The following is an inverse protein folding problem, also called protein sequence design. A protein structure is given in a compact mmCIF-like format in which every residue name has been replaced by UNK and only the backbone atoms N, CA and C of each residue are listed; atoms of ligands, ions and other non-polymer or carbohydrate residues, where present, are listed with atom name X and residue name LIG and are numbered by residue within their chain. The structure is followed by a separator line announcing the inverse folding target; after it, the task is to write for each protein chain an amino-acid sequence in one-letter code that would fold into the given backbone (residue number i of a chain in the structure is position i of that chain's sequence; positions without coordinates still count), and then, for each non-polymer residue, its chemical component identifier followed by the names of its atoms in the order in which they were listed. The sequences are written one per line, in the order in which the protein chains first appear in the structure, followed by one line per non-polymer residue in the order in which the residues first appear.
data_IF_270267450624
#
_entry.id   IF_270267450624
#
_cell.length_a   1.000
_cell.length_b   1.000
_cell.length_c   1.000
_cell.angle_alpha   90.00
_cell.angle_beta   90.00
_cell.angle_gamma   90.00
#
_symmetry.space_group_name_H-M   'P 1'
#
loop_
_entity.id
_entity.type
_entity.pdbx_description
1 polymer ?
#
# COMPACT_ATOMS: atom_id res chain seq x y z
N UNK A 1 37.03 -76.85 -36.05
CA UNK A 1 37.80 -75.66 -36.10
C UNK A 1 36.84 -74.66 -36.70
N UNK A 2 37.36 -73.42 -36.51
CA UNK A 2 36.89 -72.08 -36.99
C UNK A 2 35.47 -71.70 -38.25
N UNK A 3 34.86 -70.98 -38.02
CA UNK A 3 34.71 -69.50 -37.58
C UNK A 3 33.23 -68.92 -38.11
N UNK A 4 32.67 -68.15 -37.07
CA UNK A 4 32.46 -66.77 -37.11
C UNK A 4 31.81 -66.61 -38.42
N UNK A 5 30.17 -66.20 -38.74
CA UNK A 5 29.35 -64.92 -38.19
C UNK A 5 28.22 -64.57 -38.57
N UNK A 6 27.26 -64.83 -37.22
CA UNK A 6 26.48 -63.49 -36.97
C UNK A 6 25.48 -63.52 -38.44
N UNK A 7 24.18 -63.93 -38.44
CA UNK A 7 22.58 -63.06 -37.66
C UNK A 7 22.75 -61.90 -38.59
N UNK A 8 21.46 -62.23 -39.50
CA UNK A 8 20.88 -61.51 -39.99
C UNK A 8 19.33 -61.92 -39.83
N UNK A 9 18.30 -60.95 -38.73
CA UNK A 9 16.91 -60.74 -39.14
C UNK A 9 16.37 -61.76 -38.92
N UNK A 10 15.15 -61.76 -37.38
CA UNK A 10 13.69 -61.96 -37.48
C UNK A 10 13.32 -61.81 -35.95
N UNK A 11 12.47 -60.64 -35.90
CA UNK A 11 12.24 -60.69 -34.34
C UNK A 11 11.37 -58.89 -34.42
N UNK A 12 10.00 -59.06 -34.91
CA UNK A 12 9.46 -58.24 -34.49
C UNK A 12 8.19 -58.42 -33.66
N UNK A 13 8.29 -58.45 -32.41
CA UNK A 13 6.78 -58.29 -31.92
C UNK A 13 7.46 -58.68 -30.01
N UNK A 14 6.34 -57.88 -29.48
CA UNK A 14 5.77 -57.95 -28.14
C UNK A 14 6.90 -57.14 -27.34
N UNK A 15 6.54 -55.95 -26.78
CA UNK A 15 7.30 -55.10 -25.69
C UNK A 15 6.79 -53.42 -26.12
N UNK A 16 5.17 -53.31 -26.28
CA UNK A 16 4.51 -52.31 -26.46
C UNK A 16 3.41 -52.20 -25.99
N UNK A 17 3.19 -52.02 -24.17
CA UNK A 17 2.10 -51.86 -23.69
C UNK A 17 2.50 -51.74 -21.99
N UNK A 18 3.20 -50.57 -21.88
CA UNK A 18 3.67 -50.36 -19.91
C UNK A 18 4.47 -48.88 -20.05
N UNK A 19 4.29 -48.24 -20.51
CA UNK A 19 4.65 -46.40 -19.89
C UNK A 19 3.63 -45.35 -20.55
N UNK A 20 2.52 -45.50 -20.30
CA UNK A 20 1.18 -44.98 -20.52
C UNK A 20 0.70 -44.03 -19.15
N UNK A 21 1.25 -44.28 -17.93
CA UNK A 21 0.74 -43.90 -16.71
C UNK A 21 0.84 -42.98 -15.70
N UNK A 22 2.14 -42.25 -16.41
CA UNK A 22 2.21 -41.08 -15.45
C UNK A 22 2.28 -39.94 -15.65
N UNK A 23 1.77 -38.89 -16.25
CA UNK A 23 1.34 -37.51 -16.78
C UNK A 23 -0.61 -37.36 -16.47
N UNK A 24 -0.27 -37.56 -15.08
CA UNK A 24 -1.08 -36.91 -14.64
C UNK A 24 -1.42 -35.31 -14.64
N UNK A 25 -2.45 -34.39 -15.27
CA UNK A 25 -2.03 -33.17 -15.52
C UNK A 25 -2.37 -32.08 -14.45
N UNK A 26 -1.37 -31.79 -13.80
CA UNK A 26 -0.69 -30.74 -13.25
C UNK A 26 -2.34 -29.74 -12.66
N UNK A 27 -3.32 -29.46 -13.94
CA UNK A 27 -4.58 -28.69 -13.34
C UNK A 27 -5.04 -29.99 -12.66
N UNK A 28 -5.69 -30.73 -12.34
CA UNK A 28 -6.29 -31.30 -11.07
C UNK A 28 -5.66 -31.33 -9.97
N UNK A 29 -4.45 -31.39 -10.00
CA UNK A 29 -3.94 -30.73 -8.09
C UNK A 29 -4.23 -29.28 -8.05
N UNK A 30 -4.43 -28.49 -8.61
CA UNK A 30 -4.72 -27.08 -8.33
C UNK A 30 -5.84 -26.84 -7.46
N UNK A 31 -7.56 -27.49 -8.37
CA UNK A 31 -8.26 -27.50 -8.43
C UNK A 31 -8.84 -27.98 -6.66
N UNK A 32 -7.75 -28.90 -6.02
CA UNK A 32 -8.19 -29.70 -5.27
C UNK A 32 -7.44 -28.92 -4.06
N UNK A 33 -6.96 -28.03 -4.13
CA UNK A 33 -6.18 -26.96 -3.82
C UNK A 33 -6.70 -25.93 -2.97
N UNK A 34 -7.42 -25.09 -3.85
CA UNK A 34 -8.47 -24.06 -4.03
C UNK A 34 -9.60 -24.64 -2.83
N UNK A 35 -10.15 -25.29 -3.34
CA UNK A 35 -11.20 -25.97 -2.79
C UNK A 35 -10.97 -26.04 -0.66
N UNK A 36 -10.08 -26.42 -0.38
CA UNK A 36 -9.12 -26.38 1.25
C UNK A 36 -8.61 -25.76 1.45
N UNK A 37 -8.31 -24.45 0.73
CA UNK A 37 -7.53 -23.37 1.45
C UNK A 37 -8.80 -22.49 2.20
N UNK A 38 -7.74 -22.01 3.23
CA UNK A 38 -6.83 -22.06 4.00
C UNK A 38 -6.58 -23.10 4.87
N UNK A 39 -5.24 -23.77 5.00
CA UNK A 39 -4.65 -24.63 6.25
C UNK A 39 -3.67 -24.51 6.54
N UNK A 40 -2.89 -23.13 6.68
CA UNK A 40 -1.89 -22.88 7.32
C UNK A 40 -2.10 -21.25 7.11
N UNK A 41 -1.46 -20.82 8.29
CA UNK A 41 -1.27 -19.42 8.77
C UNK A 41 -1.31 -18.34 7.36
N UNK A 42 -1.71 -17.47 6.84
CA UNK A 42 -1.55 -16.17 5.87
C UNK A 42 -1.16 -15.38 6.36
N UNK A 43 -0.04 -14.75 5.30
CA UNK A 43 0.81 -13.69 5.90
C UNK A 43 0.38 -12.75 5.07
N UNK A 44 0.37 -11.46 5.91
CA UNK A 44 0.12 -9.97 5.81
C UNK A 44 0.99 -9.36 5.92
N UNK A 45 1.49 -8.37 4.33
CA UNK A 45 2.94 -8.11 4.15
C UNK A 45 2.53 -6.64 4.39
N UNK A 46 2.89 -5.80 5.33
CA UNK A 46 2.55 -4.22 4.93
C UNK A 46 3.52 -3.04 5.31
N UNK A 47 3.90 -2.35 4.29
CA UNK A 47 4.97 -1.05 3.79
C UNK A 47 5.14 -0.46 4.79
N UNK A 48 4.38 -0.32 6.32
CA UNK A 48 4.76 0.73 7.26
C UNK A 48 5.45 0.10 8.56
N UNK A 49 5.72 0.79 9.03
CA UNK A 49 6.32 0.67 10.54
C UNK A 49 5.52 -0.12 11.48
N UNK A 50 6.19 -1.02 12.19
CA UNK A 50 4.43 -1.14 13.33
C UNK A 50 4.08 0.26 14.55
N UNK A 51 2.96 0.08 15.27
CA UNK A 51 2.66 0.64 15.70
C UNK A 51 1.70 2.28 14.83
N UNK A 52 2.59 2.48 13.86
CA UNK A 52 1.45 3.35 13.13
C UNK A 52 0.36 3.65 12.46
N UNK A 53 -0.02 4.64 12.06
CA UNK A 53 -1.92 4.32 11.06
C UNK A 53 -2.41 3.43 10.97
N UNK A 54 -1.16 2.89 9.68
CA UNK A 54 -1.53 1.51 8.78
C UNK A 54 -1.36 0.44 9.64
N UNK A 55 -0.89 0.20 10.04
CA UNK A 55 0.00 -1.04 11.69
C UNK A 55 -1.26 -1.44 12.03
N UNK A 56 -1.72 -0.65 12.98
CA UNK A 56 -2.83 -0.38 13.97
C UNK A 56 -4.50 -1.46 13.41
N UNK A 57 -4.83 -0.71 12.57
CA UNK A 57 -6.01 -1.20 11.95
C UNK A 57 -6.06 -2.57 10.75
N UNK A 58 -4.87 -2.81 10.33
CA UNK A 58 -4.66 -4.08 9.82
C UNK A 58 -3.92 -4.74 10.64
N UNK A 59 -3.67 -4.84 12.32
CA UNK A 59 -3.87 -6.13 13.29
C UNK A 59 -5.08 -6.32 13.54
N UNK A 60 -5.96 -5.55 13.31
CA UNK A 60 -7.60 -5.36 13.90
C UNK A 60 -8.39 -6.20 12.55
N UNK A 61 -7.95 -5.65 11.37
CA UNK A 61 -8.50 -6.69 9.82
C UNK A 61 -8.22 -7.99 10.11
N UNK A 62 -6.61 -8.32 10.65
CA UNK A 62 -6.02 -9.44 10.46
C UNK A 62 -6.49 -10.41 11.60
N UNK A 63 -7.02 -10.01 12.74
CA UNK A 63 -7.67 -10.89 13.73
C UNK A 63 -9.05 -11.40 13.33
N UNK A 64 -9.77 -10.33 13.00
CA UNK A 64 -11.14 -10.69 12.16
C UNK A 64 -11.04 -11.43 10.97
N UNK A 65 -10.14 -11.27 10.06
CA UNK A 65 -10.17 -12.41 9.10
C UNK A 65 -9.70 -13.72 9.82
N UNK A 66 -8.87 -13.82 10.65
CA UNK A 66 -8.57 -15.06 11.29
C UNK A 66 -9.70 -15.83 12.00
N UNK A 67 -10.52 -14.97 12.26
CA UNK A 67 -11.90 -15.86 13.10
C UNK A 67 -12.81 -16.44 11.97
N UNK A 68 -12.52 -15.31 10.40
CA UNK A 68 -13.69 -15.98 9.77
C UNK A 68 -13.21 -16.90 8.78
N UNK A 69 -11.78 -17.17 8.64
CA UNK A 69 -10.85 -17.89 7.52
C UNK A 69 -10.62 -19.26 8.46
N UNK A 70 -10.33 -18.96 9.90
CA UNK A 70 -10.08 -21.17 10.88
C UNK A 70 -8.79 -20.79 10.92
N UNK A 71 -8.18 -19.68 10.03
CA UNK A 71 -6.50 -19.92 10.15
C UNK A 71 -5.88 -17.95 10.29
N UNK A 72 -4.83 -18.22 11.27
CA UNK A 72 -3.91 -16.73 11.94
C UNK A 72 -3.70 -16.00 10.59
N UNK A 73 -4.20 -15.05 10.61
CA UNK A 73 -3.38 -14.04 9.84
C UNK A 73 -2.68 -13.06 10.25
N UNK A 74 -1.25 -13.15 9.77
CA UNK A 74 -0.03 -12.74 10.48
C UNK A 74 0.26 -11.51 9.92
N UNK A 75 0.12 -10.41 10.58
CA UNK A 75 0.94 -9.18 10.14
C UNK A 75 2.16 -8.77 10.11
N UNK A 76 2.85 -8.79 9.01
CA UNK A 76 4.31 -8.74 8.77
C UNK A 76 4.71 -7.02 8.09
N UNK A 77 5.25 -6.37 9.45
CA UNK A 77 6.09 -4.92 8.13
C UNK A 77 7.25 -4.98 8.03
N UNK A 78 7.15 -4.16 6.74
CA UNK A 78 8.31 -4.32 5.82
C UNK A 78 8.76 -2.83 5.61
N UNK A 79 9.13 -1.79 6.30
CA UNK A 79 8.94 -0.75 6.18
C UNK A 79 9.90 0.06 5.18
N UNK A 80 9.51 1.48 4.40
CA UNK A 80 10.56 2.09 3.49
C UNK A 80 10.11 2.07 2.32
N UNK A 81 10.76 2.19 1.35
CA UNK A 81 10.74 2.77 -0.05
C UNK A 81 9.26 3.15 -0.34
N UNK A 82 8.68 4.16 0.64
CA UNK A 82 7.57 4.74 0.18
C UNK A 82 6.32 3.74 0.33
N UNK A 83 6.36 2.80 1.29
CA UNK A 83 5.74 1.65 1.46
C UNK A 83 5.46 0.59 0.02
N UNK A 84 6.17 0.58 -1.42
CA UNK A 84 6.06 -0.19 -2.06
C UNK A 84 6.24 -1.65 -1.94
N UNK A 85 7.56 -2.01 -1.16
CA UNK A 85 8.41 -3.09 -0.81
C UNK A 85 7.16 -4.51 -0.82
N UNK A 86 6.51 -4.40 0.44
CA UNK A 86 5.12 -5.48 0.50
C UNK A 86 4.67 -5.93 -1.75
N UNK A 87 4.04 -5.10 -1.98
CA UNK A 87 3.81 -5.24 -3.59
C UNK A 87 5.00 -5.85 -4.61
N UNK A 88 6.27 -5.31 -4.46
CA UNK A 88 6.85 -5.76 -5.24
C UNK A 88 7.63 -7.34 -4.67
N UNK A 89 7.41 -8.19 -3.60
CA UNK A 89 7.96 -9.45 -3.14
C UNK A 89 6.76 -9.94 -3.17
N UNK A 90 5.28 -9.50 -3.72
CA UNK A 90 4.79 -10.35 -4.66
C UNK A 90 5.43 -11.11 -6.23
N UNK A 91 5.95 -10.41 -6.65
CA UNK A 91 6.58 -10.62 -8.11
C UNK A 91 7.45 -11.96 -7.90
N UNK A 92 7.99 -12.18 -6.30
CA UNK A 92 8.69 -13.70 -6.42
C UNK A 92 8.07 -14.58 -5.41
N UNK A 93 6.73 -14.65 -4.99
CA UNK A 93 6.12 -14.73 -4.39
C UNK A 93 5.35 -16.51 -4.72
N UNK A 94 4.71 -17.20 -4.24
CA UNK A 94 4.54 -18.16 -4.71
C UNK A 94 2.79 -17.94 -4.66
N UNK A 95 1.67 -18.40 -5.93
CA UNK A 95 0.25 -17.84 -6.27
C UNK A 95 -0.44 -18.30 -5.50
N UNK A 96 -0.24 -18.98 -4.23
CA UNK A 96 -0.66 -20.25 -3.42
C UNK A 96 -2.28 -19.84 -2.38
N UNK A 97 -2.44 -18.14 -1.94
CA UNK A 97 -3.14 -17.04 -1.45
C UNK A 97 -2.40 -16.90 0.41
N UNK A 98 -1.25 -17.49 0.58
CA UNK A 98 -0.93 -18.03 1.60
C UNK A 98 0.09 -16.43 1.83
N UNK A 99 0.39 -15.92 0.83
CA UNK A 99 1.25 -14.75 1.65
C UNK A 99 0.28 -13.15 0.82
N UNK A 100 -0.22 -12.26 1.04
CA UNK A 100 -0.86 -11.01 0.80
C UNK A 100 -0.26 -9.77 0.96
N UNK A 101 -0.23 -8.99 0.22
CA UNK A 101 0.22 -7.35 0.42
C UNK A 101 -0.43 -6.49 0.85
N UNK A 102 -0.12 -5.35 1.46
CA UNK A 102 -0.76 -4.30 1.10
C UNK A 102 -0.43 -3.26 0.40
N UNK A 103 -1.44 -2.47 -0.55
CA UNK A 103 -1.26 -2.01 -1.66
C UNK A 103 -1.56 -0.55 -1.47
N UNK A 104 -0.93 0.76 -1.59
CA UNK A 104 -1.13 1.97 -1.57
C UNK A 104 -0.50 2.73 -2.91
N UNK A 105 -1.27 3.90 -3.04
CA UNK A 105 -0.92 4.99 -4.41
C UNK A 105 0.18 4.32 -4.46
N UNK A 106 1.48 4.90 -3.75
CA UNK A 106 3.21 4.71 -4.37
C UNK A 106 3.09 3.95 -5.32
N UNK A 107 2.34 2.30 -5.24
CA UNK A 107 2.59 1.38 -5.95
C UNK A 107 2.39 1.76 -7.16
N UNK A 108 1.60 2.51 -7.83
CA UNK A 108 0.81 2.74 -9.03
C UNK A 108 1.89 3.72 -9.45
N UNK A 109 2.42 4.37 -9.39
CA UNK A 109 3.65 5.42 -9.94
C UNK A 109 5.24 4.92 -9.65
N UNK A 110 5.39 3.75 -9.16
CA UNK A 110 6.56 3.02 -9.00
C UNK A 110 7.01 2.48 -10.48
N UNK A 111 6.72 2.54 -11.62
CA UNK A 111 7.22 1.98 -13.29
C UNK A 111 7.85 3.52 -13.40
N UNK A 112 7.09 4.55 -12.95
CA UNK A 112 7.61 5.84 -13.52
C UNK A 112 8.69 6.48 -12.99
N UNK A 113 9.10 6.00 -11.20
CA UNK A 113 9.92 6.54 -10.28
C UNK A 113 11.10 5.69 -10.06
N UNK A 114 11.29 4.47 -10.23
CA UNK A 114 12.05 3.73 -10.51
C UNK A 114 12.67 2.65 -11.66
N UNK A 115 13.74 2.59 -11.81
CA UNK A 115 14.17 1.38 -13.03
C UNK A 115 13.73 -0.34 -12.44
N UNK A 116 12.63 -0.53 -13.36
CA UNK A 116 12.16 -1.76 -12.45
C UNK A 116 11.17 -2.52 -13.38
N UNK A 117 11.00 -3.76 -13.63
CA UNK A 117 10.57 -4.22 -13.97
C UNK A 117 9.33 -4.87 -13.55
N UNK A 118 8.52 -3.47 -13.58
CA UNK A 118 6.71 -3.43 -12.56
C UNK A 118 5.72 -3.22 -13.52
N UNK A 119 4.53 -3.88 -13.72
CA UNK A 119 3.61 -3.52 -13.92
C UNK A 119 2.59 -3.78 -13.17
N UNK A 120 1.80 -2.54 -11.91
CA UNK A 120 0.99 -2.99 -10.68
C UNK A 120 -0.57 -3.18 -11.81
N UNK A 121 -0.86 -3.26 -12.48
CA UNK A 121 -1.80 -3.68 -13.37
C UNK A 121 -2.23 -5.11 -13.35
N UNK A 122 -0.87 -5.70 -13.81
CA UNK A 122 -0.25 -6.97 -14.33
C UNK A 122 -0.06 -7.68 -13.58
N UNK A 123 0.63 -7.36 -12.76
CA UNK A 123 1.96 -8.48 -11.86
C UNK A 123 1.31 -8.81 -10.75
N UNK A 124 -0.17 -8.60 -10.49
CA UNK A 124 -0.73 -8.42 -8.76
C UNK A 124 -2.80 -9.20 -9.51
N UNK A 125 -2.52 -9.87 -8.78
CA UNK A 125 -4.37 -10.20 -8.82
C UNK A 125 -4.90 -9.65 -7.01
N UNK A 126 -5.77 -8.39 -7.71
CA UNK A 126 -6.71 -7.44 -6.74
C UNK A 126 -7.59 -8.46 -5.77
N UNK A 127 -7.17 -8.05 -4.34
CA UNK A 127 -8.36 -8.62 -3.60
C UNK A 127 -9.69 -7.42 -3.22
N UNK A 128 -9.45 -6.64 -2.32
CA UNK A 128 -10.43 -6.35 -2.13
C UNK A 128 -9.86 -4.73 -1.79
N UNK A 129 -10.27 -3.14 -2.00
CA UNK A 129 -10.02 -1.99 -0.99
C UNK A 129 -10.79 -2.48 -0.21
N UNK A 130 -10.02 -1.33 1.17
CA UNK A 130 -10.15 -1.63 2.31
C UNK A 130 -10.80 0.02 2.76
N UNK A 131 -10.36 0.50 2.81
CA UNK A 131 -10.20 2.17 3.27
C UNK A 131 -9.48 3.32 2.34
N UNK A 132 -9.39 4.02 2.91
CA UNK A 132 -8.91 5.45 2.49
C UNK A 132 -7.69 6.18 3.72
N UNK A 133 -6.45 6.19 3.22
CA UNK A 133 -5.82 7.51 4.27
C UNK A 133 -6.60 8.65 3.96
N UNK A 134 -6.48 9.31 5.17
CA UNK A 134 -6.61 10.90 5.55
C UNK A 134 -5.11 11.38 5.71
N UNK A 135 -5.14 12.55 5.52
CA UNK A 135 -3.76 13.86 5.55
C UNK A 135 -4.09 14.66 6.50
N UNK A 136 -3.01 15.17 6.43
CA UNK A 136 -2.59 16.52 7.34
C UNK A 136 -1.48 17.41 7.33
N UNK A 137 -1.43 18.56 7.37
CA UNK A 137 0.29 19.18 8.43
C UNK A 137 0.26 19.80 9.39
N UNK A 138 0.72 19.18 10.35
CA UNK A 138 1.03 19.49 12.32
C UNK A 138 2.83 19.95 11.93
N UNK A 139 2.66 21.20 12.55
CA UNK A 139 3.52 21.68 13.70
C UNK A 139 3.65 21.31 14.74
N UNK A 140 4.77 21.67 15.89
CA UNK A 140 5.13 21.85 17.31
C UNK A 140 3.99 23.21 17.86
N UNK A 141 3.41 22.69 18.91
CA UNK A 141 2.37 23.99 19.67
C UNK A 141 3.22 25.42 19.49
N UNK A 142 4.54 25.30 19.96
CA UNK A 142 5.50 26.44 20.65
C UNK A 142 5.54 27.07 19.30
N UNK A 143 5.34 26.28 18.03
CA UNK A 143 5.81 26.71 16.81
C UNK A 143 5.61 28.41 16.28
N UNK A 144 6.34 29.23 15.90
CA UNK A 144 5.69 30.54 15.56
C UNK A 144 4.60 30.39 14.15
N UNK A 145 4.75 29.45 13.66
CA UNK A 145 3.86 28.96 12.56
C UNK A 145 2.34 28.58 13.20
N UNK A 146 1.34 29.59 12.49
CA UNK A 146 0.18 29.46 13.63
C UNK A 146 -0.67 29.17 12.75
N UNK A 147 -0.84 29.43 11.26
CA UNK A 147 -2.07 28.78 10.04
C UNK A 147 -0.57 28.40 8.68
N UNK A 148 -1.38 28.34 7.85
CA UNK A 148 -1.10 27.64 6.76
C UNK A 148 -0.68 29.00 5.64
N UNK A 149 -1.07 30.06 6.13
CA UNK A 149 -0.48 31.39 5.51
C UNK A 149 1.17 31.82 6.19
N UNK A 150 1.08 31.39 7.13
CA UNK A 150 2.60 31.28 8.05
C UNK A 150 3.49 30.48 7.03
N UNK A 151 2.90 29.42 7.27
CA UNK A 151 4.14 28.11 6.63
C UNK A 151 4.07 28.61 5.77
N UNK A 152 3.69 29.14 4.41
CA UNK A 152 3.75 29.36 2.99
C UNK A 152 4.70 31.20 3.22
N UNK A 153 4.46 31.57 3.94
CA UNK A 153 5.49 33.51 4.25
C UNK A 153 6.39 32.78 4.59
N UNK A 154 6.66 31.58 5.47
CA UNK A 154 7.89 31.41 6.06
C UNK A 154 9.06 30.90 5.27
N UNK A 155 8.30 29.96 4.18
CA UNK A 155 9.09 28.81 3.02
C UNK A 155 9.03 30.23 2.19
N UNK A 156 8.30 31.26 1.82
CA UNK A 156 8.79 32.45 0.98
C UNK A 156 10.20 33.00 1.48
N UNK A 157 10.22 33.38 2.69
CA UNK A 157 11.03 34.62 3.19
C UNK A 157 12.37 33.13 3.34
N UNK A 158 12.04 32.16 3.69
CA UNK A 158 13.69 30.96 4.43
C UNK A 158 13.47 29.97 3.32
N UNK A 159 14.03 30.09 1.82
CA UNK A 159 13.98 29.07 0.15
C UNK A 159 14.60 27.74 1.16
N UNK A 160 14.11 26.46 1.24
CA UNK A 160 14.39 25.54 1.49
C UNK A 160 15.43 25.52 2.99
N UNK A 161 14.42 25.92 3.85
CA UNK A 161 15.18 26.18 5.12
C UNK A 161 14.20 25.42 6.20
N UNK A 162 12.72 25.25 5.34
CA UNK A 162 11.46 24.92 6.53
C UNK A 162 11.40 23.17 5.88
N UNK A 163 11.88 22.55 6.91
CA UNK A 163 12.20 21.84 6.96
C UNK A 163 10.39 20.54 7.50
N UNK A 164 10.46 19.80 6.60
CA UNK A 164 9.10 18.51 6.88
C UNK A 164 9.30 17.32 6.81
N UNK A 165 8.96 16.35 7.88
CA UNK A 165 8.89 14.62 7.64
C UNK A 165 7.56 14.22 7.01
N UNK A 166 8.05 12.91 6.51
CA UNK A 166 6.70 12.57 5.64
C UNK A 166 7.09 11.00 5.92
N UNK A 167 6.71 9.54 5.81
CA UNK A 167 6.91 8.51 5.93
C UNK A 167 7.25 7.89 4.47
N UNK A 168 8.37 8.79 3.29
CA UNK A 168 8.77 8.60 2.64
C UNK A 168 8.82 9.32 1.72
N UNK A 169 9.71 9.10 0.59
CA UNK A 169 9.50 9.80 -0.75
C UNK A 169 8.83 8.83 -1.47
N UNK A 170 8.33 9.67 -2.19
CA UNK A 170 7.37 9.44 -3.62
C UNK A 170 6.08 8.84 -2.89
N UNK A 171 6.02 8.98 -1.49
CA UNK A 171 4.46 8.92 -0.73
C UNK A 171 3.57 9.85 -1.30
N UNK A 172 2.53 9.68 -1.06
CA UNK A 172 0.96 10.62 -1.30
C UNK A 172 1.60 11.97 -1.02
N UNK A 173 2.28 11.79 0.12
CA UNK A 173 2.19 12.81 1.25
C UNK A 173 3.24 13.74 0.75
N UNK A 174 4.18 13.13 0.29
CA UNK A 174 5.63 13.37 -0.67
C UNK A 174 4.60 14.81 -1.88
N UNK A 175 4.21 13.95 -2.63
CA UNK A 175 3.48 14.29 -3.53
C UNK A 175 2.94 15.49 -3.67
N UNK A 176 1.97 15.83 -2.53
CA UNK A 176 1.37 16.26 -1.94
C UNK A 176 1.79 17.87 -1.46
N UNK A 177 2.79 17.53 -1.12
CA UNK A 177 3.65 18.74 -0.36
C UNK A 177 4.74 19.68 -1.78
N UNK A 178 4.83 18.33 -2.97
CA UNK A 178 5.75 18.72 -4.14
C UNK A 178 4.86 19.78 -4.49
N UNK A 179 3.64 19.05 -4.95
CA UNK A 179 2.30 20.10 -5.61
C UNK A 179 1.87 21.37 -4.95
N UNK A 180 2.02 21.51 -3.90
CA UNK A 180 2.20 22.60 -2.61
C UNK A 180 2.97 23.37 -2.88
N UNK A 181 4.18 23.28 -3.15
CA UNK A 181 5.45 24.31 -3.21
C UNK A 181 5.50 24.46 -4.75
N UNK A 182 4.82 24.07 -5.78
CA UNK A 182 5.02 24.61 -7.02
C UNK A 182 3.74 25.45 -7.29
N UNK A 183 2.79 25.21 -6.41
CA UNK A 183 1.29 25.74 -6.76
C UNK A 183 1.62 27.54 -6.14
N UNK A 184 2.52 27.53 -5.08
CA UNK A 184 2.87 28.70 -4.04
C UNK A 184 4.16 29.12 -4.61
N UNK A 185 4.37 28.73 -5.24
CA UNK A 185 6.25 29.09 -5.46
C UNK A 185 7.27 29.15 -4.40
N UNK A 186 7.53 28.37 -3.33
CA UNK A 186 7.95 28.10 -2.48
C UNK A 186 8.81 26.75 -2.80
N UNK A 187 10.28 26.72 -1.88
CA UNK A 187 10.95 25.45 -1.58
C UNK A 187 10.82 25.55 -0.20
N UNK A 188 10.26 23.33 -0.08
CA UNK A 188 10.58 23.09 1.66
C UNK A 188 11.86 21.95 1.02
N UNK A 189 12.17 21.52 2.51
CA UNK A 189 13.45 20.42 2.35
C UNK A 189 12.72 19.57 3.38
N UNK A 190 12.22 18.43 2.23
CA UNK A 190 11.35 16.73 3.16
C UNK A 190 13.00 16.15 3.32
N UNK A 191 12.59 15.84 4.40
CA UNK A 191 12.98 15.11 5.17
C UNK A 191 12.39 12.83 5.17
N UNK A 192 12.66 12.45 4.43
CA UNK A 192 12.00 11.04 4.45
C UNK A 192 11.72 10.23 5.63
N UNK A 193 11.30 9.70 5.89
CA UNK A 193 11.49 8.69 7.19
C UNK A 193 10.72 7.18 6.50
N UNK A 194 10.74 5.84 7.64
CA UNK A 194 10.44 4.54 6.95
C UNK A 194 8.91 4.59 7.45
N UNK A 195 8.07 5.65 7.70
CA UNK A 195 6.76 5.29 8.28
C UNK A 195 6.21 6.52 9.34
N UNK A 196 4.72 6.40 9.61
CA UNK A 196 4.60 7.64 10.23
C UNK A 196 4.64 7.97 11.62
N UNK A 197 5.36 6.30 12.43
CA UNK A 197 5.66 6.16 13.55
C UNK A 197 6.83 7.15 13.89
N UNK A 198 7.92 7.21 12.68
CA UNK A 198 9.66 7.76 12.39
C UNK A 198 9.06 9.19 12.52
N UNK A 199 8.51 9.72 11.49
CA UNK A 199 8.03 10.97 11.18
C UNK A 199 7.52 11.96 12.47
N UNK A 200 6.69 11.16 12.90
CA UNK A 200 6.10 12.23 14.18
C UNK A 200 6.93 11.87 15.19
N UNK A 201 7.68 11.08 15.86
CA UNK A 201 8.78 10.78 16.51
C UNK A 201 9.86 12.02 16.74
N UNK A 202 10.38 12.34 15.02
CA UNK A 202 11.01 12.99 15.01
C UNK A 202 10.82 15.07 15.12
N UNK A 203 9.29 14.69 14.63
CA UNK A 203 8.52 16.03 14.92
C UNK A 203 8.46 16.56 16.47
N UNK A 204 8.21 15.42 17.30
CA UNK A 204 8.01 15.18 18.98
C UNK A 204 9.57 15.92 19.54
N UNK A 205 10.88 15.34 18.77
CA UNK A 205 12.10 15.49 19.08
C UNK A 205 12.58 16.59 18.63
N UNK A 206 11.75 17.61 18.01
CA UNK A 206 12.37 18.60 17.10
C UNK A 206 13.37 18.26 15.79
N UNK A 207 13.20 17.49 15.44
CA UNK A 207 14.61 17.35 14.19
C UNK A 207 14.12 17.70 13.18
N UNK A 208 12.30 18.07 12.82
CA UNK A 208 11.92 18.63 11.68
C UNK A 208 11.22 19.59 12.51
N UNK A 209 10.41 20.49 11.39
CA UNK A 209 9.30 21.64 11.80
C UNK A 209 8.36 21.31 11.70
N UNK A 210 7.87 20.73 10.83
CA UNK A 210 6.49 19.95 10.46
C UNK A 210 6.63 18.43 10.25
N UNK A 211 5.11 17.98 10.15
CA UNK A 211 5.18 16.64 9.52
C UNK A 211 3.75 16.73 8.92
N UNK A 212 3.53 16.08 7.21
CA UNK A 212 2.95 16.13 6.69
C UNK A 212 2.76 14.44 7.09
N UNK A 213 1.62 14.14 7.20
CA UNK A 213 0.96 12.75 7.85
C UNK A 213 -0.62 12.35 8.19
N UNK A 214 -0.78 10.93 7.96
CA UNK A 214 -1.76 10.44 8.36
C UNK A 214 -2.37 10.81 9.81
N UNK A 215 -3.68 11.30 10.31
CA UNK A 215 -3.63 11.74 11.36
C UNK A 215 -3.02 10.88 13.35
N UNK A 216 -1.88 10.20 12.86
CA UNK A 216 -1.40 9.15 13.91
C UNK A 216 -1.01 10.73 15.27
N UNK A 217 -1.34 11.89 14.46
CA UNK A 217 -0.90 13.04 15.56
C UNK A 217 -2.25 13.73 16.18
N UNK A 218 -3.10 13.13 15.86
CA UNK A 218 -4.06 13.61 16.33
C UNK A 218 -3.96 13.25 17.95
N UNK A 219 -4.06 12.50 18.40
CA UNK A 219 -4.04 12.83 20.52
C UNK A 219 -3.13 13.61 20.87
N UNK A 220 -1.77 14.07 19.93
CA UNK A 220 -1.14 15.10 20.34
C UNK A 220 -1.05 16.88 19.93
N UNK A 221 -2.58 16.64 18.92
CA UNK A 221 -3.18 18.02 18.54
C UNK A 221 -4.08 17.98 19.94
N UNK A 222 -4.75 17.13 20.23
CA UNK A 222 -6.01 17.30 21.31
C UNK A 222 -5.36 17.21 22.54
N UNK A 223 -4.08 17.21 23.03
CA UNK A 223 -3.18 17.28 23.99
C UNK A 223 -2.08 18.96 24.33
N UNK A 224 -2.85 19.43 22.89
CA UNK A 224 -2.02 20.95 22.54
C UNK A 224 -1.01 20.94 22.66
N UNK A 225 0.08 19.62 22.53
CA UNK A 225 1.45 19.12 21.54
C UNK A 225 1.64 19.96 20.48
N UNK A 226 1.04 19.55 19.81
CA UNK A 226 1.40 19.80 18.42
C UNK A 226 -0.19 21.17 17.55
N UNK A 227 0.02 21.35 16.78
CA UNK A 227 -0.72 22.07 15.96
C UNK A 227 -1.29 21.93 14.48
N UNK A 228 -2.54 21.21 14.68
CA UNK A 228 -2.97 20.80 12.85
C UNK A 228 -3.31 22.50 12.32
N UNK A 229 -2.61 22.44 10.98
CA UNK A 229 -2.42 23.74 10.17
C UNK A 229 -3.33 22.99 8.78
N UNK A 230 -3.81 21.92 8.46
CA UNK A 230 -4.60 22.29 7.17
C UNK A 230 -5.23 20.34 7.49
N UNK A 231 -6.26 20.26 6.88
CA UNK A 231 -6.22 18.89 6.43
C UNK A 231 -6.48 18.56 4.93
N UNK A 232 -6.28 17.64 4.23
CA UNK A 232 -5.98 17.59 2.54
C UNK A 232 -7.09 16.52 1.98
N UNK A 233 -8.29 16.70 3.31
CA UNK A 233 -10.07 15.76 2.75
C UNK A 233 -10.58 16.91 1.87
N UNK A 234 -11.82 16.80 1.21
CA UNK A 234 -12.69 17.62 -0.03
C UNK A 234 -13.42 18.31 1.42
N UNK A 235 -13.45 17.60 2.52
CA UNK A 235 -14.61 18.13 3.65
C UNK A 235 -13.30 18.38 4.88
N UNK A 236 -13.82 19.12 5.47
CA UNK A 236 -13.21 18.84 7.30
C UNK A 236 -13.06 18.35 7.87
N UNK A 237 -12.36 17.27 8.52
CA UNK A 237 -12.52 16.61 9.41
C UNK A 237 -13.58 16.69 10.39
N UNK A 238 -14.44 15.76 10.67
CA UNK A 238 -15.22 15.54 11.77
C UNK A 238 -14.55 15.90 13.42
N UNK A 239 -13.82 15.15 13.56
CA UNK A 239 -13.19 15.16 14.74
C UNK A 239 -12.12 16.56 14.97
N UNK A 240 -11.85 17.25 13.78
CA UNK A 240 -11.10 19.07 13.56
C UNK A 240 -11.71 20.09 12.71
N UNK A 241 -13.04 20.22 13.50
CA UNK A 241 -14.10 21.04 12.03
C UNK A 241 -13.92 22.54 12.25
N UNK A 242 -12.70 23.22 12.88
CA UNK A 242 -12.16 24.24 13.00
C UNK A 242 -10.80 24.40 12.20
N UNK A 243 -10.18 23.17 11.48
CA UNK A 243 -8.72 23.41 10.89
C UNK A 243 -9.69 23.49 9.65
N UNK A 244 -9.05 23.58 8.43
CA UNK A 244 -9.48 24.06 7.69
C UNK A 244 -8.83 22.98 6.41
N UNK A 245 -9.61 22.64 5.44
CA UNK A 245 -8.45 22.27 4.43
C UNK A 245 -7.87 22.78 3.07
N UNK A 246 -6.94 22.02 2.71
CA UNK A 246 -5.91 22.98 1.73
C UNK A 246 -7.17 23.39 0.44
N UNK A 247 -8.48 22.90 -0.06
CA UNK A 247 -9.30 23.66 -0.81
C UNK A 247 -9.62 24.84 -0.11
N UNK A 248 -10.22 24.39 1.08
CA UNK A 248 -11.28 25.90 1.42
C UNK A 248 -9.67 26.93 1.80
N UNK A 249 -8.45 26.76 1.83
CA UNK A 249 -7.55 27.74 1.98
C UNK A 249 -7.44 28.47 0.55
N UNK A 250 -7.88 27.98 -1.06
CA UNK A 250 -7.53 28.12 -1.97
C UNK A 250 -6.51 27.37 -2.58
N UNK A 251 -6.02 26.28 -2.42
CA UNK A 251 -4.94 25.87 -2.88
C UNK A 251 -5.22 24.97 -4.00
N UNK A 252 -6.41 24.45 -3.61
CA UNK A 252 -7.20 23.34 -5.17
C UNK A 252 -6.25 22.11 -4.69
N UNK A 253 -6.14 21.79 -3.90
CA UNK A 253 -5.62 20.53 -3.59
C UNK A 253 -6.56 19.85 -2.67
N UNK A 254 -6.92 18.42 -3.22
CA UNK A 254 -7.52 17.53 -2.63
C UNK A 254 -7.39 16.20 -2.41
N UNK A 255 -6.72 15.71 -1.56
CA UNK A 255 -6.02 14.28 -1.18
C UNK A 255 -6.53 13.17 -0.71
N UNK A 256 -6.54 11.94 -0.70
CA UNK A 256 -6.89 10.95 -0.17
C UNK A 256 -6.42 9.61 -0.56
N UNK A 257 -6.11 9.12 -0.19
CA UNK A 257 -5.11 7.40 -0.62
C UNK A 257 -5.70 6.06 -0.74
N UNK A 258 -6.97 5.72 -1.73
CA UNK A 258 -6.95 4.77 -0.91
C UNK A 258 -5.83 3.27 -0.88
N UNK A 259 -6.21 2.23 -0.25
CA UNK A 259 -5.46 1.30 0.04
C UNK A 259 -6.20 -0.18 -0.12
N UNK A 260 -5.81 -1.44 -0.11
CA UNK A 260 -6.24 -2.35 -0.20
C UNK A 260 -5.06 -3.85 -0.57
N UNK A 261 -5.96 -5.06 -0.44
CA UNK A 261 -5.10 -6.29 -0.32
C UNK A 261 -4.78 -6.60 -1.48
N UNK A 262 -3.40 -7.20 -2.26
CA UNK A 262 -3.10 -7.75 -3.57
C UNK A 262 -3.01 -9.69 -3.23
N UNK A 263 -2.87 -10.26 -3.58
CA UNK A 263 -2.22 -11.32 -4.07
C UNK A 263 -1.50 -11.27 -5.05
N UNK A 264 -0.05 -12.53 -5.16
CA UNK A 264 1.12 -12.47 -6.46
C UNK A 264 0.20 -12.93 -7.45
N UNK A 265 0.62 -12.44 -8.88
CA UNK A 265 0.04 -12.50 -10.36
C UNK A 265 -0.26 -14.39 -10.38
N UNK A 266 -1.56 -14.49 -10.88
CA UNK A 266 -1.83 -16.11 -11.11
C UNK A 266 -2.36 -16.81 -10.03
N UNK A 267 -2.60 -16.02 -8.65
CA UNK A 267 -3.60 -16.50 -7.84
C UNK A 267 -4.70 -17.12 -8.19
N UNK A 268 -5.03 -18.36 -7.72
CA UNK A 268 -6.46 -19.02 -8.47
C UNK A 268 -7.90 -18.01 -7.86
N UNK A 269 -8.53 -17.76 -8.89
CA UNK A 269 -9.77 -16.95 -8.91
C UNK A 269 -10.69 -17.54 -7.15
N UNK A 270 -10.39 -18.46 -7.47
CA UNK A 270 -11.66 -19.11 -6.08
C UNK A 270 -11.20 -18.45 -4.60
N UNK A 271 -9.63 -18.99 -4.59
CA UNK A 271 -8.26 -18.31 -3.60
C UNK A 271 -8.82 -16.83 -3.28
N UNK A 272 -8.78 -16.00 -4.00
CA UNK A 272 -8.90 -14.52 -4.28
C UNK A 272 -10.36 -14.09 -3.72
N UNK A 273 -11.11 -14.77 -4.51
CA UNK A 273 -12.84 -14.86 -4.23
C UNK A 273 -12.97 -15.05 -2.58
N UNK A 274 -12.52 -16.00 -1.72
CA UNK A 274 -12.50 -16.53 -0.73
C UNK A 274 -11.67 -15.69 0.11
N UNK A 275 -10.90 -15.28 0.04
CA UNK A 275 -10.13 -14.01 0.47
C UNK A 275 -11.07 -12.77 0.23
N UNK A 276 -11.42 -12.20 -0.39
CA UNK A 276 -12.28 -11.11 -0.71
C UNK A 276 -13.22 -11.51 0.17
N UNK A 277 -13.96 -12.45 0.24
CA UNK A 277 -15.08 -12.35 1.34
C UNK A 277 -14.87 -12.30 2.58
N UNK A 278 -13.64 -13.16 2.93
CA UNK A 278 -13.74 -13.06 4.49
C UNK A 278 -12.76 -11.56 4.98
N UNK A 279 -11.85 -10.86 4.12
CA UNK A 279 -11.33 -9.76 4.20
C UNK A 279 -12.92 -8.57 4.23
N UNK A 280 -14.00 -8.70 3.66
CA UNK A 280 -14.99 -7.77 3.33
C UNK A 280 -15.81 -8.14 4.53
N UNK A 281 -16.51 -9.40 5.52
CA UNK A 281 -16.82 -9.80 6.25
C UNK A 281 -15.96 -8.56 7.30
N UNK A 282 -14.37 -9.11 7.75
CA UNK A 282 -13.65 -8.78 8.37
C UNK A 282 -13.63 -6.74 8.73
N UNK A 283 -13.87 -6.23 6.94
CA UNK A 283 -13.79 -5.04 7.44
C UNK A 283 -15.25 -4.47 7.53
N UNK A 284 -16.17 -5.06 7.69
CA UNK A 284 -17.23 -4.51 8.44
C UNK A 284 -17.88 -4.64 9.88
N UNK A 285 -17.01 -5.30 10.36
CA UNK A 285 -16.49 -5.78 12.24
C UNK A 285 -16.58 -4.10 12.94
N UNK A 286 -17.40 -3.48 13.72
CA UNK A 286 -17.58 -2.48 14.47
C UNK A 286 -16.03 -2.03 14.64
N UNK A 287 -15.56 -2.97 15.61
CA UNK A 287 -13.64 -2.90 16.16
C UNK A 287 -12.72 -2.46 14.97
N UNK A 288 -13.21 -2.58 13.24
CA UNK A 288 -12.24 -1.96 12.67
C UNK A 288 -12.56 -0.74 12.39
N UNK A 289 -13.86 -0.79 12.19
CA UNK A 289 -14.58 0.67 11.48
C UNK A 289 -13.62 1.84 13.14
N UNK A 290 -14.03 1.70 14.22
CA UNK A 290 -13.37 2.32 15.10
C UNK A 290 -12.14 2.37 15.46
N UNK A 291 -10.93 1.37 14.94
CA UNK A 291 -9.62 1.82 14.59
C UNK A 291 -9.18 2.54 13.53
N UNK A 292 -10.14 2.43 12.63
CA UNK A 292 -10.03 3.29 11.50
C UNK A 292 -10.44 5.08 11.84
N UNK A 293 -11.53 5.33 12.73
CA UNK A 293 -11.57 6.26 13.26
C UNK A 293 -10.41 6.88 13.79
N UNK A 294 -9.98 6.43 15.00
CA UNK A 294 -8.87 6.40 15.40
C UNK A 294 -7.91 7.82 14.76
N UNK A 295 -7.84 7.13 13.51
CA UNK A 295 -7.30 7.93 12.55
C UNK A 295 -7.47 8.76 11.45
N UNK A 296 -9.08 9.26 11.65
CA UNK A 296 -10.26 9.82 10.84
C UNK A 296 -9.58 8.99 9.11
N UNK A 297 -9.79 8.10 9.96
CA UNK A 297 -9.66 7.14 8.07
C UNK A 297 -11.03 6.73 7.92
N UNK A 298 -11.54 6.70 6.60
CA UNK A 298 -13.07 5.83 6.22
C UNK A 298 -13.27 4.61 5.67
N UNK A 299 -14.00 4.07 5.91
CA UNK A 299 -13.64 2.58 4.68
C UNK A 299 -14.27 3.38 3.06
N UNK A 300 -13.54 2.52 2.01
CA UNK A 300 -13.40 2.56 0.87
C UNK A 300 -13.81 1.58 0.32
N UNK A 301 -14.58 0.85 0.57
CA UNK A 301 -14.58 -0.55 0.04
C UNK A 301 -14.65 -0.32 -1.88
N UNK A 302 -13.92 -0.98 -2.40
CA UNK A 302 -14.15 -1.43 -3.64
C UNK A 302 -14.07 -3.20 -3.95
N UNK A 303 -14.78 -4.11 -4.23
CA UNK A 303 -14.90 -5.06 -4.57
C UNK A 303 -13.42 -5.61 -5.43
N UNK A 304 -13.12 -6.41 -6.08
CA UNK A 304 -11.98 -7.08 -6.67
C UNK A 304 -12.12 -6.57 -7.72
N UNK A 305 -13.15 -6.55 -8.69
CA UNK A 305 -13.45 -5.81 -10.26
C UNK A 305 -12.96 -4.33 -9.84
N UNK A 306 -14.15 -3.79 -9.48
CA UNK A 306 -13.82 -2.35 -9.26
C UNK A 306 -12.57 -1.85 -8.51
N UNK A 307 -11.49 -2.59 -7.81
CA UNK A 307 -10.02 -2.46 -7.40
C UNK A 307 -9.01 -2.81 -8.69
N UNK A 308 -9.21 -3.49 -8.85
CA UNK A 308 -8.56 -3.77 -10.42
C UNK A 308 -8.41 -2.45 -11.30
N UNK A 309 -9.91 -2.47 -11.87
CA UNK A 309 -10.15 -0.80 -12.70
C UNK A 309 -9.49 0.38 -11.73
N UNK A 310 -9.73 0.35 -10.64
CA UNK A 310 -9.43 1.63 -10.17
C UNK A 310 -7.48 1.62 -10.30
N UNK A 311 -6.76 0.32 -10.13
CA UNK A 311 -5.64 0.34 -10.40
C UNK A 311 -5.32 0.73 -12.09
N UNK A 312 -5.90 0.24 -13.00
CA UNK A 312 -5.43 0.52 -14.23
C UNK A 312 -5.75 2.08 -13.98
N UNK A 313 -7.09 2.77 -14.07
CA UNK A 313 -6.96 4.44 -14.20
C UNK A 313 -6.03 4.98 -13.54
N UNK A 314 -5.49 4.48 -11.53
CA UNK A 314 -4.64 5.44 -10.87
C UNK A 314 -3.42 5.56 -11.56
N UNK A 315 -2.53 4.45 -12.15
CA UNK A 315 -1.24 4.45 -12.64
C UNK A 315 -1.53 5.10 -14.56
N UNK A 316 -2.23 5.71 -14.66
CA UNK A 316 -2.41 6.73 -15.55
C UNK A 316 -2.24 8.12 -15.22
N UNK A 317 -3.20 8.13 -13.94
CA UNK A 317 -3.16 9.55 -13.20
C UNK A 317 -2.00 9.91 -12.87
N UNK A 318 -0.93 8.47 -11.80
CA UNK A 318 0.27 8.98 -10.92
C UNK A 318 1.10 9.07 -12.15
N UNK A 319 1.25 8.55 -13.52
CA UNK A 319 2.09 8.98 -14.46
C UNK A 319 2.08 10.21 -14.74
N UNK A 320 0.72 11.07 -15.06
CA UNK A 320 0.14 12.22 -15.27
C UNK A 320 0.79 13.30 -14.17
N UNK A 321 1.10 12.97 -13.11
CA UNK A 321 1.54 13.47 -11.76
C UNK A 321 2.99 13.78 -11.65
N UNK A 322 3.25 12.71 -12.12
CA UNK A 322 4.84 12.40 -11.71
C UNK A 322 5.69 13.29 -12.64
N UNK A 323 4.99 13.35 -14.00
CA UNK A 323 5.64 13.95 -15.23
C UNK A 323 5.18 15.62 -14.84
N UNK A 324 4.10 16.21 -14.37
CA UNK A 324 3.94 17.05 -14.49
C UNK A 324 5.13 17.76 -13.49
N UNK A 325 5.55 17.08 -11.78
CA UNK A 325 6.16 17.45 -11.04
C UNK A 325 7.63 17.42 -11.83
N UNK A 326 7.63 17.05 -12.64
CA UNK A 326 9.73 16.57 -12.85
C UNK A 326 9.99 15.61 -12.32
N UNK A 327 9.65 14.91 -11.69
CA UNK A 327 10.06 13.64 -10.65
C UNK A 327 9.83 12.43 -11.49
N UNK A 328 9.96 12.38 -12.98
CA UNK A 328 9.68 10.92 -13.94
C UNK A 328 11.04 10.93 -13.81
N UNK A 329 11.78 9.18 -13.63
CA UNK A 329 13.22 9.07 -13.63
C UNK A 329 13.50 8.61 -15.76
N UNK A 330 13.93 8.71 -16.27
CA UNK A 330 14.43 7.85 -17.41
C UNK A 330 14.52 6.44 -17.52
N UNK A 331 13.50 6.01 -18.48
CA UNK A 331 13.69 4.30 -18.49
C UNK A 331 14.80 3.74 -18.77
#
# INVERSE_FOLDING_TARGET
MQRRHFLARAGIAAAATALGLAAMPAQAQAQAQADKFPQRPIRLVIGYTAGGSTDIPFRVLADNASKILGQPVIVENKPGAGGVLPAQLMQSTAPDGYTLAQVAMPVYRLPYTTKINWDPVKDLSYIINLAGYSFGLVVPADSPIKTMQDYIAYAKANPGKLTYGSPGSMTTLHLTMEELAMKQGVQFSHIPYKGNSESMQALLGGHVMSVADTPAWAPYVEQGKLRLLSTWGEKRSARFPNVPTLKELGMGIVQTSPFGLVAPKGTDPKIVQKLHDAFKKAMEMPNYRESLAKFDMEPFYMNTQQYAQFAADTVKKEKAIIEKLGLAKPQ
#
